data_IF_960561686059
#
_entry.id   IF_960561686059
#
_cell.length_a   1.000
_cell.length_b   1.000
_cell.length_c   1.000
_cell.angle_alpha   90.00
_cell.angle_beta   90.00
_cell.angle_gamma   90.00
#
_symmetry.space_group_name_H-M   'P 1'
#
loop_
_entity.id
_entity.type
_entity.pdbx_description
1 polymer ?
#
# COMPACT_ATOMS: atom_id res chain seq x y z
N UNK A 1 -4.49 -7.24 -18.64
CA UNK A 1 -4.87 -7.07 -17.07
C UNK A 1 -5.71 -8.09 -16.43
N UNK A 2 -5.56 -8.41 -15.72
CA UNK A 2 -6.52 -9.37 -14.65
C UNK A 2 -7.61 -7.83 -14.11
N UNK A 3 -9.03 -7.79 -13.49
CA UNK A 3 -9.81 -7.13 -12.63
C UNK A 3 -9.06 -7.26 -11.39
N UNK A 4 -8.00 -7.88 -10.72
CA UNK A 4 -8.11 -7.97 -9.63
C UNK A 4 -6.14 -7.05 -9.61
N UNK A 5 -5.36 -7.31 -10.62
CA UNK A 5 -4.09 -6.32 -10.89
C UNK A 5 -4.93 -4.94 -11.18
N UNK A 6 -5.91 -4.90 -11.52
CA UNK A 6 -6.21 -3.41 -12.35
C UNK A 6 -6.53 -2.58 -10.70
N UNK A 7 -7.68 -3.59 -10.16
CA UNK A 7 -7.56 -2.74 -9.07
C UNK A 7 -6.36 -2.59 -7.89
N UNK A 8 -5.57 -3.35 -7.61
CA UNK A 8 -4.08 -3.05 -7.00
C UNK A 8 -3.28 -2.20 -7.78
N UNK A 9 -3.34 -1.55 -8.55
CA UNK A 9 -3.18 -0.80 -9.48
C UNK A 9 -3.50 0.81 -8.95
N UNK A 10 -4.54 1.33 -8.88
CA UNK A 10 -5.31 1.92 -8.65
C UNK A 10 -5.92 2.06 -7.13
N UNK A 11 -5.55 1.45 -6.36
CA UNK A 11 -5.26 1.37 -4.88
C UNK A 11 -4.33 1.75 -4.65
N UNK A 12 -3.31 0.96 -5.62
CA UNK A 12 -2.11 2.12 -5.08
C UNK A 12 -1.43 3.43 -5.71
N UNK A 13 -1.70 3.64 -6.51
CA UNK A 13 -1.90 5.04 -7.16
C UNK A 13 -2.79 6.10 -6.11
N UNK A 14 -4.13 5.75 -5.46
CA UNK A 14 -4.71 6.02 -4.40
C UNK A 14 -4.07 6.33 -3.01
N UNK A 15 -3.52 5.22 -2.43
CA UNK A 15 -2.87 5.02 -1.25
C UNK A 15 -1.21 5.92 -1.69
N UNK A 16 -0.72 6.12 -2.29
CA UNK A 16 0.42 7.23 -2.83
C UNK A 16 -0.04 8.59 -3.10
N UNK A 17 -1.05 8.84 -3.81
CA UNK A 17 -1.47 10.50 -3.80
C UNK A 17 -2.28 10.61 -2.09
N UNK A 18 -2.74 9.87 -1.67
CA UNK A 18 -2.55 10.34 -0.09
C UNK A 18 -2.11 10.50 0.83
N UNK A 19 -0.71 9.71 0.60
CA UNK A 19 0.16 9.98 1.02
C UNK A 19 1.13 11.07 1.44
N UNK A 20 0.92 11.68 -0.41
CA UNK A 20 1.59 12.65 -0.70
C UNK A 20 0.97 14.02 0.00
N UNK A 21 -0.30 13.88 0.26
CA UNK A 21 -1.14 15.31 0.98
C UNK A 21 -0.53 15.54 2.11
N UNK A 22 -0.29 14.99 3.11
CA UNK A 22 0.50 15.32 4.90
C UNK A 22 1.84 15.39 3.99
N UNK A 23 2.36 15.20 3.52
CA UNK A 23 3.75 15.06 3.36
C UNK A 23 4.00 16.63 2.35
N UNK A 24 2.76 17.11 1.55
CA UNK A 24 2.84 18.65 0.91
C UNK A 24 2.17 19.61 2.31
N UNK A 25 1.27 19.53 2.92
CA UNK A 25 1.09 20.34 3.69
C UNK A 25 2.25 20.14 4.75
N UNK A 26 3.23 19.54 5.39
CA UNK A 26 4.01 19.80 6.07
C UNK A 26 5.05 20.38 5.61
N UNK A 27 5.32 20.22 3.69
CA UNK A 27 6.40 21.03 3.43
C UNK A 27 5.66 22.40 2.82
N UNK A 28 5.01 22.59 2.93
CA UNK A 28 4.35 23.97 3.20
C UNK A 28 4.07 24.84 4.64
N UNK A 29 4.46 24.16 5.53
CA UNK A 29 4.07 25.11 7.27
C UNK A 29 2.77 24.73 7.33
N UNK A 30 1.98 24.30 6.50
CA UNK A 30 0.39 24.20 7.27
C UNK A 30 0.18 23.30 8.24
N UNK A 31 0.71 22.48 8.28
CA UNK A 31 1.05 21.60 9.50
C UNK A 31 1.06 21.67 11.03
N UNK A 32 2.21 22.87 10.57
CA UNK A 32 2.77 23.94 11.64
C UNK A 32 1.89 24.65 12.17
N UNK A 33 0.87 25.18 11.63
CA UNK A 33 -0.44 26.07 11.65
C UNK A 33 -1.33 25.52 12.10
N UNK A 34 -2.03 24.50 11.95
CA UNK A 34 -2.73 23.73 12.42
C UNK A 34 -3.14 22.19 13.53
N UNK A 35 -1.65 22.13 13.52
CA UNK A 35 -1.66 20.81 14.39
C UNK A 35 -0.44 21.12 15.30
N UNK A 36 -0.85 20.32 16.32
CA UNK A 36 0.52 20.12 17.16
C UNK A 36 1.59 19.95 16.80
N UNK A 37 2.77 20.33 17.35
CA UNK A 37 4.21 19.83 17.34
C UNK A 37 4.29 17.96 17.10
N UNK A 38 3.49 17.74 18.19
CA UNK A 38 4.06 16.08 18.77
C UNK A 38 3.32 15.55 17.32
N UNK A 39 2.41 15.90 17.03
CA UNK A 39 1.57 15.50 15.97
C UNK A 39 1.79 15.94 13.80
N UNK A 40 3.01 16.86 14.10
CA UNK A 40 3.77 17.11 12.23
C UNK A 40 4.66 15.79 12.28
N UNK A 41 5.03 15.40 13.43
CA UNK A 41 6.42 14.05 13.23
C UNK A 41 5.55 13.01 12.57
N UNK A 42 4.28 12.57 13.22
CA UNK A 42 3.23 11.90 12.51
C UNK A 42 2.63 11.71 11.77
N UNK A 43 2.50 13.13 11.43
CA UNK A 43 1.59 12.85 9.85
C UNK A 43 2.64 12.84 8.52
N UNK A 44 3.67 13.47 9.08
CA UNK A 44 5.01 13.03 8.02
C UNK A 44 5.37 12.04 8.04
N UNK A 45 5.85 11.09 9.04
CA UNK A 45 6.46 9.49 8.65
C UNK A 45 4.77 8.75 8.43
N UNK A 46 4.09 9.19 8.88
CA UNK A 46 2.24 8.54 8.16
C UNK A 46 2.44 8.44 6.60
N UNK A 47 2.77 9.94 6.30
CA UNK A 47 2.59 10.41 4.58
C UNK A 47 4.08 9.14 3.90
N UNK A 48 4.93 9.76 4.51
CA UNK A 48 5.98 8.54 4.22
C UNK A 48 5.23 7.31 4.01
N UNK A 49 5.08 6.47 5.14
CA UNK A 49 4.76 5.07 5.15
C UNK A 49 3.82 4.27 4.31
N UNK A 50 2.79 5.41 3.60
CA UNK A 50 2.01 5.13 2.76
C UNK A 50 2.26 5.34 1.08
N UNK A 51 3.25 6.49 1.06
CA UNK A 51 3.81 6.34 -0.03
C UNK A 51 5.06 5.27 -0.39
N UNK A 52 5.76 4.65 0.59
CA UNK A 52 6.58 3.72 0.37
C UNK A 52 5.62 2.18 0.32
N UNK A 53 4.40 2.34 1.26
CA UNK A 53 3.87 0.89 0.86
C UNK A 53 3.14 0.81 -0.34
N UNK A 54 2.30 2.23 -0.85
CA UNK A 54 1.96 2.48 -2.36
C UNK A 54 2.91 1.99 -3.22
N UNK A 55 4.08 2.75 -3.42
CA UNK A 55 4.98 2.25 -4.15
C UNK A 55 5.27 0.48 -4.51
N UNK A 56 5.76 0.19 -3.24
CA UNK A 56 5.95 -2.00 -2.92
C UNK A 56 4.64 -1.82 -3.58
N UNK A 57 3.45 -1.96 -3.46
CA UNK A 57 2.53 -2.58 -3.72
C UNK A 57 2.15 -2.82 -5.82
N UNK A 58 2.46 -1.11 -5.90
CA UNK A 58 2.64 -1.05 -6.93
C UNK A 58 3.37 -1.55 -7.99
N UNK A 59 4.52 -1.55 -7.52
CA UNK A 59 5.58 -2.40 -7.95
C UNK A 59 5.64 -3.74 -8.36
N UNK A 60 4.82 -4.51 -6.92
CA UNK A 60 4.91 -6.57 -6.81
C UNK A 60 3.47 -6.42 -7.76
N UNK A 61 2.46 -5.62 -8.02
CA UNK A 61 1.13 -5.71 -8.97
C UNK A 61 1.11 -6.65 -9.89
N UNK A 62 0.41 -7.84 -9.62
CA UNK A 62 0.34 -8.87 -10.62
C UNK A 62 1.19 -10.20 -10.25
N UNK A 63 1.93 -9.80 -9.20
CA UNK A 63 3.27 -10.75 -8.86
C UNK A 63 1.68 -12.18 -7.64
N UNK A 64 1.92 -13.18 -8.65
CA UNK A 64 0.98 -13.86 -7.86
C UNK A 64 2.14 -14.51 -6.43
N UNK A 65 1.76 -14.12 -5.55
CA UNK A 65 2.27 -14.83 -4.49
C UNK A 65 1.54 -16.13 -4.02
N UNK A 66 2.41 -17.57 -4.75
CA UNK A 66 1.69 -18.61 -4.43
C UNK A 66 1.68 -18.82 -2.66
N UNK A 67 1.04 -18.95 -1.98
CA UNK A 67 0.70 -19.15 -1.18
C UNK A 67 1.09 -21.35 -0.85
N UNK A 68 1.77 -21.45 -0.50
CA UNK A 68 2.61 -22.52 -0.62
C UNK A 68 1.94 -23.69 -0.24
N UNK A 69 1.10 -24.03 -0.32
CA UNK A 69 0.03 -25.14 -0.12
C UNK A 69 0.01 -25.99 -1.68
N UNK A 70 0.65 -26.81 -1.89
CA UNK A 70 0.47 -27.96 -2.29
C UNK A 70 -0.56 -28.38 -2.45
N UNK A 71 -2.09 -28.51 -3.06
CA UNK A 71 -3.36 -28.70 -2.65
C UNK A 71 -3.38 -30.23 -3.77
N UNK A 72 -1.88 -31.36 -3.53
CA UNK A 72 -1.64 -32.41 -4.00
C UNK A 72 -2.51 -33.37 -3.22
N UNK A 73 -3.95 -33.56 -3.07
CA UNK A 73 -4.70 -34.45 -2.52
C UNK A 73 -5.36 -35.04 -3.40
N UNK A 74 -4.40 -35.89 -4.46
CA UNK A 74 -4.54 -36.93 -4.83
C UNK A 74 -4.71 -37.89 -4.02
N UNK A 75 -5.71 -38.56 -3.48
CA UNK A 75 -5.62 -40.24 -3.04
C UNK A 75 -6.91 -40.53 -3.15
N UNK A 76 -6.82 -41.11 -5.02
CA UNK A 76 -7.56 -42.06 -5.55
C UNK A 76 -6.92 -43.29 -4.81
N UNK A 77 -8.09 -44.00 -3.72
CA UNK A 77 -8.15 -45.10 -3.46
C UNK A 77 -9.09 -45.75 -3.61
N UNK A 78 -9.14 -46.19 -4.74
CA UNK A 78 -10.38 -47.61 -5.36
C UNK A 78 -9.79 -48.52 -4.56
N UNK A 79 -10.56 -48.89 -3.67
CA UNK A 79 -11.22 -50.31 -3.45
C UNK A 79 -12.83 -50.48 -3.40
#
# INVERSE_FOLDING_TARGET
MTKATFNQIISSLATISWGVVPVYLYTKGLIGEYLSESFHLIALSGGLAMIVLGLFNLLHAGREVGCGHDHSHEHDHGH
#
